data_IF_025315013096
#
_entry.id   IF_025315013096
#
_cell.length_a   1.000
_cell.length_b   1.000
_cell.length_c   1.000
_cell.angle_alpha   90.00
_cell.angle_beta   90.00
_cell.angle_gamma   90.00
#
_symmetry.space_group_name_H-M   'P 1'
#
loop_
_entity.id
_entity.type
_entity.pdbx_description
1 polymer ?
#
# COMPACT_ATOMS: atom_id res chain seq x y z
N UNK A 1 22.57 8.17 17.41
CA UNK A 1 21.60 7.15 17.60
C UNK A 1 20.12 7.03 17.61
N UNK A 2 19.72 8.06 17.58
CA UNK A 2 18.18 8.73 17.68
C UNK A 2 17.52 9.23 16.74
N UNK A 3 18.02 9.47 15.62
CA UNK A 3 17.66 9.49 14.65
C UNK A 3 16.98 7.98 13.75
N UNK A 4 18.41 7.19 13.87
CA UNK A 4 18.23 5.67 13.50
C UNK A 4 16.71 4.99 13.97
N UNK A 5 16.91 5.03 15.21
CA UNK A 5 15.81 4.35 15.96
C UNK A 5 13.85 5.10 15.81
N UNK A 6 14.15 6.65 15.94
CA UNK A 6 13.30 7.23 15.53
C UNK A 6 12.87 7.33 13.72
N UNK A 7 13.23 6.46 13.06
CA UNK A 7 12.91 6.04 11.48
C UNK A 7 12.80 4.93 11.71
N UNK A 8 13.03 3.71 12.46
CA UNK A 8 12.42 2.50 12.52
C UNK A 8 11.03 2.65 12.99
N UNK A 9 10.79 3.25 14.09
CA UNK A 9 9.78 3.68 14.91
C UNK A 9 8.62 4.27 14.15
N UNK A 10 9.04 4.93 13.13
CA UNK A 10 7.83 5.50 12.42
C UNK A 10 7.37 4.40 11.14
N UNK A 11 8.69 3.77 10.74
CA UNK A 11 8.26 2.62 9.77
C UNK A 11 7.62 1.52 10.09
N UNK A 12 7.63 1.12 11.65
CA UNK A 12 6.79 -0.09 12.56
C UNK A 12 5.18 0.85 12.45
N UNK A 13 5.08 2.08 12.93
CA UNK A 13 3.58 2.40 12.86
C UNK A 13 3.34 2.10 11.40
N UNK A 14 3.63 2.85 10.09
CA UNK A 14 3.54 2.64 9.61
C UNK A 14 3.09 1.35 8.53
N UNK A 15 3.95 0.01 9.06
CA UNK A 15 3.66 -1.15 8.68
C UNK A 15 2.36 -1.65 9.32
N UNK A 16 2.07 -1.24 11.12
CA UNK A 16 1.20 -1.28 11.74
C UNK A 16 -0.44 -0.78 10.92
N UNK A 17 -0.51 0.53 10.09
CA UNK A 17 -1.34 0.98 10.00
C UNK A 17 -1.77 0.08 8.56
N UNK A 18 -0.89 -0.04 7.80
CA UNK A 18 -1.44 -0.65 6.28
C UNK A 18 -1.47 -2.15 6.97
N UNK A 19 -1.31 -2.87 7.77
CA UNK A 19 -1.77 -4.20 8.18
C UNK A 19 -2.97 -4.37 8.64
N UNK A 20 -3.85 -2.89 9.12
CA UNK A 20 -5.32 -3.03 9.32
C UNK A 20 -6.40 -3.21 7.88
N UNK A 21 -5.75 -3.24 6.61
CA UNK A 21 -6.07 -3.59 5.09
C UNK A 21 -7.06 -4.47 5.26
N UNK A 22 -7.51 -5.03 4.56
CA UNK A 22 -8.37 -6.70 3.95
C UNK A 22 -7.42 -7.22 3.87
N UNK A 23 -6.41 -7.27 3.10
CA UNK A 23 -5.35 -8.01 3.25
C UNK A 23 -4.06 -7.16 4.06
N UNK A 24 -3.66 -7.26 4.73
CA UNK A 24 -2.83 -6.87 5.72
C UNK A 24 -1.26 -6.75 4.96
N UNK A 25 -0.36 -6.55 6.47
CA UNK A 25 1.37 -6.40 5.54
C UNK A 25 2.30 -7.01 7.06
N UNK A 26 1.61 -8.22 7.18
CA UNK A 26 2.30 -9.28 8.63
C UNK A 26 3.76 -8.57 8.80
N UNK A 27 4.47 -8.54 9.87
CA UNK A 27 5.48 -8.30 10.60
C UNK A 27 6.63 -9.48 9.68
N UNK A 28 7.43 -8.85 9.21
CA UNK A 28 8.73 -9.36 8.43
C UNK A 28 9.73 -8.60 7.90
N UNK A 29 11.16 -9.10 8.39
CA UNK A 29 12.43 -8.15 7.81
C UNK A 29 12.19 -7.38 6.70
N UNK A 30 12.10 -7.85 5.60
CA UNK A 30 12.01 -7.73 4.32
C UNK A 30 11.08 -6.70 3.98
N UNK A 31 9.80 -6.15 4.92
CA UNK A 31 8.64 -5.40 4.70
C UNK A 31 9.62 -4.11 4.98
N UNK A 32 9.98 -4.31 6.15
CA UNK A 32 10.56 -2.94 6.64
C UNK A 32 11.99 -2.43 5.12
N UNK A 33 12.80 -3.32 5.17
CA UNK A 33 13.94 -3.32 4.05
C UNK A 33 12.68 -2.26 2.57
N UNK A 34 11.72 -2.97 2.33
CA UNK A 34 10.70 -2.55 1.51
C UNK A 34 10.09 -1.11 1.89
N UNK A 35 10.17 -1.04 2.58
CA UNK A 35 9.33 0.56 3.15
C UNK A 35 10.46 1.54 2.97
N UNK A 36 11.29 1.16 3.51
CA UNK A 36 12.48 1.79 4.04
C UNK A 36 13.16 2.71 2.53
N UNK A 37 12.83 1.76 1.40
CA UNK A 37 12.88 1.79 0.09
C UNK A 37 12.17 2.89 -0.45
N UNK A 38 10.90 2.82 -0.43
CA UNK A 38 9.45 3.30 -0.75
C UNK A 38 9.07 4.64 -0.40
N UNK A 39 9.71 5.04 0.91
CA UNK A 39 8.89 6.11 1.61
C UNK A 39 10.47 7.03 2.34
N UNK A 40 10.10 7.97 2.41
CA UNK A 40 11.06 8.42 3.13
C UNK A 40 10.53 8.90 4.49
N UNK A 41 11.00 9.11 5.29
CA UNK A 41 10.42 9.83 6.91
C UNK A 41 9.33 9.97 6.70
N UNK A 42 9.41 11.27 6.55
CA UNK A 42 8.24 12.38 6.12
C UNK A 42 7.03 11.49 5.31
N UNK A 43 6.32 10.90 4.23
CA UNK A 43 5.59 10.18 3.87
C UNK A 43 5.94 8.84 4.67
N UNK A 44 6.49 8.44 5.26
CA UNK A 44 6.17 7.13 6.42
C UNK A 44 5.85 7.85 7.72
N UNK A 45 5.74 8.74 7.95
CA UNK A 45 4.72 9.89 8.94
C UNK A 45 3.82 9.51 8.52
N UNK A 46 3.44 10.52 7.48
CA UNK A 46 2.31 10.65 6.90
C UNK A 46 1.19 9.37 6.64
N UNK A 47 2.27 8.30 5.95
CA UNK A 47 1.26 7.29 6.01
C UNK A 47 0.99 6.10 6.73
N UNK A 48 1.47 6.44 8.15
CA UNK A 48 1.20 5.78 9.36
C UNK A 48 0.04 6.24 10.26
N UNK A 49 -0.65 7.21 9.73
CA UNK A 49 -1.44 8.05 10.49
C UNK A 49 -2.46 8.81 9.15
N UNK A 50 -2.55 7.96 8.40
CA UNK A 50 -3.51 8.35 7.25
C UNK A 50 -4.79 7.40 7.36
N UNK A 51 -5.57 8.11 7.28
CA UNK A 51 -7.34 7.81 7.58
C UNK A 51 -7.77 6.89 6.52
N UNK A 52 -8.41 6.38 7.36
CA UNK A 52 -9.05 4.97 6.37
C UNK A 52 -10.16 6.06 5.17
N UNK A 53 -9.91 4.83 3.83
CA UNK A 53 -10.80 5.57 3.16
C UNK A 53 -10.27 6.43 2.12
N UNK A 54 -11.27 6.91 1.26
CA UNK A 54 -11.19 7.85 0.51
C UNK A 54 -11.28 9.51 1.58
N UNK A 55 -9.86 10.56 1.51
CA UNK A 55 -10.27 11.23 2.43
C UNK A 55 -9.49 12.68 1.95
N UNK A 56 -10.17 13.67 1.89
CA UNK A 56 -9.84 14.94 1.50
C UNK A 56 -8.09 15.52 1.90
N UNK A 57 -7.77 16.50 1.49
CA UNK A 57 -6.63 16.54 2.02
C UNK A 57 -6.47 17.64 2.79
N UNK A 58 -7.82 18.40 3.86
CA UNK A 58 -7.82 18.61 4.99
C UNK A 58 -7.78 17.78 5.95
N UNK A 59 -8.94 16.59 5.53
CA UNK A 59 -8.75 15.10 7.21
C UNK A 59 -7.60 14.67 7.08
N UNK A 60 -6.37 14.45 5.76
CA UNK A 60 -5.25 14.30 6.19
C UNK A 60 -4.35 15.37 7.11
N UNK A 61 -4.54 16.30 6.58
CA UNK A 61 -3.76 17.48 7.40
C UNK A 61 -4.32 17.34 8.65
N UNK A 62 -5.66 17.45 9.24
CA UNK A 62 -6.14 17.26 10.83
C UNK A 62 -5.00 16.07 11.13
N UNK A 63 -5.47 14.83 10.85
CA UNK A 63 -5.18 13.91 11.47
C UNK A 63 -3.13 14.06 11.53
N UNK A 64 -2.92 14.40 10.70
CA UNK A 64 -1.33 14.05 10.34
C UNK A 64 -0.03 15.78 11.22
N UNK A 65 -1.16 16.92 11.26
CA UNK A 65 -0.54 18.23 11.49
C UNK A 65 0.35 19.05 10.92
N UNK A 66 0.15 19.06 9.92
CA UNK A 66 1.30 19.23 8.98
C UNK A 66 0.13 19.98 7.77
N UNK A 67 0.34 21.68 7.17
CA UNK A 67 -0.30 22.15 6.52
C UNK A 67 -0.42 21.75 4.81
N UNK A 68 -1.71 22.06 4.33
CA UNK A 68 -2.00 21.63 3.12
C UNK A 68 -1.48 21.68 2.09
N UNK A 69 -0.31 22.88 2.09
CA UNK A 69 0.56 23.36 1.07
C UNK A 69 1.72 22.29 0.79
N UNK A 70 2.19 21.66 1.96
CA UNK A 70 3.17 21.07 2.35
C UNK A 70 2.76 19.79 2.23
N UNK A 71 1.62 19.69 2.81
CA UNK A 71 1.12 17.94 2.97
C UNK A 71 0.86 17.91 1.21
N UNK A 72 0.06 18.48 -0.01
CA UNK A 72 0.22 18.69 -1.27
C UNK A 72 1.58 17.70 -2.03
N UNK A 73 2.32 18.37 -1.42
CA UNK A 73 3.68 18.19 -2.38
C UNK A 73 4.19 16.68 -1.57
N UNK A 74 4.18 16.44 -0.51
CA UNK A 74 4.27 14.95 0.16
C UNK A 74 3.58 14.00 -0.73
N UNK A 75 2.21 14.13 -0.96
CA UNK A 75 1.04 13.23 -1.24
C UNK A 75 1.86 13.02 -2.96
N UNK A 76 2.52 14.03 -3.66
CA UNK A 76 2.58 14.14 -5.25
C UNK A 76 3.58 13.34 -4.83
N UNK A 77 4.51 13.40 -4.18
CA UNK A 77 5.89 12.57 -4.01
C UNK A 77 5.34 11.05 -4.11
N UNK A 78 4.45 11.25 -2.74
CA UNK A 78 3.90 9.33 -2.79
C UNK A 78 2.93 8.41 -3.66
N UNK A 79 2.18 9.62 -4.69
CA UNK A 79 1.70 9.09 -5.65
C UNK A 79 2.81 9.04 -7.23
N UNK A 80 3.66 9.59 -7.20
CA UNK A 80 4.38 8.98 -8.26
C UNK A 80 5.50 7.98 -8.06
N UNK A 81 5.24 7.07 -6.78
CA UNK A 81 5.56 6.00 -6.25
C UNK A 81 4.52 4.90 -6.10
N UNK A 82 3.68 5.04 -6.41
CA UNK A 82 2.01 5.05 -6.24
C UNK A 82 1.73 4.27 -4.68
N UNK A 83 2.08 4.73 -3.87
CA UNK A 83 1.91 4.80 -2.73
C UNK A 83 0.35 5.68 -2.01
N UNK A 84 0.14 6.41 -2.72
CA UNK A 84 -1.47 7.35 -2.61
C UNK A 84 -2.12 7.16 -4.53
N UNK A 85 -2.98 7.06 -4.12
CA UNK A 85 -4.18 7.10 -5.56
C UNK A 85 -4.80 8.59 -4.59
N UNK A 86 -5.20 9.45 -5.81
CA UNK A 86 -6.35 10.94 -5.87
C UNK A 86 -6.89 10.02 -6.83
N UNK A 87 -8.56 10.63 -6.50
CA UNK A 87 -9.56 10.17 -7.31
C UNK A 87 -10.33 11.57 -6.95
N UNK A 88 -11.28 12.08 -8.45
CA UNK A 88 -12.18 13.35 -8.36
C UNK A 88 -13.48 12.70 -8.15
N UNK A 89 -14.65 13.52 -6.92
CA UNK A 89 -15.57 12.76 -6.66
C UNK A 89 -16.62 14.24 -6.60
N UNK A 90 -17.03 14.42 -7.17
CA UNK A 90 -17.92 15.91 -7.51
C UNK A 90 -16.73 17.11 -6.95
N UNK A 91 -16.62 17.29 -8.36
CA UNK A 91 -15.38 18.60 -7.50
C UNK A 91 -14.48 18.32 -6.51
N UNK A 92 -14.38 17.64 -5.59
CA UNK A 92 -13.34 17.12 -4.76
C UNK A 92 -12.66 16.26 -5.02
N UNK A 93 -10.82 16.31 -4.87
CA UNK A 93 -10.04 15.45 -4.59
C UNK A 93 -10.58 14.82 -3.75
N UNK A 94 -10.31 13.65 -3.63
CA UNK A 94 -9.81 12.61 -2.45
C UNK A 94 -8.62 11.73 -2.56
N UNK A 95 -8.08 11.24 -1.90
CA UNK A 95 -6.69 10.25 -1.60
C UNK A 95 -7.07 8.93 -1.33
N UNK A 96 -6.44 8.30 -1.21
CA UNK A 96 -6.45 6.61 -0.56
C UNK A 96 -5.16 6.60 -0.25
N UNK A 97 -4.17 5.75 0.39
CA UNK A 97 -3.31 5.32 1.28
C UNK A 97 -3.02 4.03 0.16
N UNK A 98 -2.04 3.74 -0.58
CA UNK A 98 -2.25 2.47 -1.06
C UNK A 98 -2.22 1.38 -0.36
N UNK A 99 -2.81 -0.09 -0.36
CA UNK A 99 -2.66 -0.90 0.41
C UNK A 99 -1.60 -1.77 0.00
N UNK A 100 -0.94 -2.67 0.65
CA UNK A 100 -0.12 -3.50 0.42
C UNK A 100 -0.04 -4.17 -0.75
N UNK A 101 -0.90 -5.11 -1.01
CA UNK A 101 -0.77 -5.84 -2.06
C UNK A 101 -1.38 -5.39 -3.02
N UNK A 102 -2.59 -4.99 -3.38
CA UNK A 102 -3.68 -4.44 -4.43
C UNK A 102 -3.43 -3.17 -4.26
N UNK A 103 -2.28 -2.73 -4.43
CA UNK A 103 -1.47 -1.42 -3.85
C UNK A 103 -0.09 -1.15 -4.55
N UNK A 104 1.24 -0.60 -3.33
CA UNK A 104 1.84 -0.16 -3.27
C UNK A 104 2.94 -1.89 -4.18
N UNK A 105 2.58 -2.95 -4.02
CA UNK A 105 3.38 -3.78 -4.54
C UNK A 105 3.04 -3.75 -6.42
N UNK A 106 1.98 -3.86 -6.78
CA UNK A 106 1.36 -3.57 -8.11
C UNK A 106 2.12 -2.02 -8.41
N UNK A 107 1.23 -1.05 -7.77
CA UNK A 107 1.45 0.25 -9.00
C UNK A 107 2.88 1.12 -8.74
N UNK A 108 3.61 0.48 -7.91
CA UNK A 108 5.22 0.63 -8.04
C UNK A 108 5.61 0.18 -9.20
N UNK A 109 5.23 -1.03 -9.84
CA UNK A 109 5.92 -1.62 -11.32
C UNK A 109 4.73 -1.27 -12.00
N UNK A 110 3.75 -0.56 -12.34
CA UNK A 110 2.91 -0.29 -13.34
C UNK A 110 3.40 0.95 -14.09
N UNK A 111 4.17 1.68 -13.32
CA UNK A 111 5.27 2.32 -14.46
C UNK A 111 6.89 2.84 -13.42
N UNK A 112 8.17 2.26 -14.66
CA UNK A 112 9.13 2.79 -14.54
C UNK A 112 9.17 4.26 -13.94
N UNK A 113 10.27 4.04 -12.75
CA UNK A 113 10.68 5.18 -11.89
C UNK A 113 12.49 5.27 -11.68
N UNK A 114 12.80 5.41 -12.46
CA UNK A 114 14.63 5.83 -12.17
C UNK A 114 15.21 6.35 -11.33
N UNK A 115 14.40 6.92 -9.98
CA UNK A 115 15.15 7.03 -9.18
C UNK A 115 14.80 5.71 -7.64
N UNK A 116 14.28 4.66 -8.01
CA UNK A 116 13.72 3.71 -7.10
C UNK A 116 14.45 2.43 -8.00
N UNK A 117 15.42 1.83 -7.20
CA UNK A 117 16.28 0.56 -7.36
C UNK A 117 15.08 -0.59 -7.47
N UNK A 118 14.01 -0.55 -8.82
CA UNK A 118 13.71 -1.30 -8.94
C UNK A 118 13.60 -2.78 -9.09
N UNK A 119 15.06 -3.52 -9.30
CA UNK A 119 15.63 -4.58 -9.40
C UNK A 119 15.31 -5.20 -7.96
N UNK A 120 15.86 -4.42 -7.16
CA UNK A 120 15.92 -4.62 -5.55
C UNK A 120 14.23 -4.94 -5.01
N UNK A 121 13.61 -4.00 -5.03
CA UNK A 121 12.41 -3.95 -4.91
C UNK A 121 11.85 -5.21 -5.63
N UNK A 122 11.80 -5.38 -6.26
CA UNK A 122 11.17 -7.01 -6.92
C UNK A 122 11.54 -8.35 -6.63
N UNK A 123 12.95 -8.34 -6.04
CA UNK A 123 13.90 -8.99 -5.45
C UNK A 123 12.99 -9.38 -3.62
N UNK A 124 13.17 -8.05 -3.03
CA UNK A 124 12.46 -8.22 -2.12
C UNK A 124 11.01 -8.53 -2.07
N UNK A 125 10.11 -7.99 -2.86
CA UNK A 125 8.44 -8.08 -2.99
C UNK A 125 8.51 -10.12 -3.27
N UNK A 126 9.38 -10.34 -4.37
CA UNK A 126 9.32 -11.43 -4.74
C UNK A 126 9.29 -12.59 -3.05
N UNK A 127 10.54 -12.19 -2.37
CA UNK A 127 11.02 -12.47 -1.33
C UNK A 127 10.05 -12.64 -0.20
N UNK A 128 8.82 -11.75 -0.02
CA UNK A 128 8.28 -11.49 1.08
C UNK A 128 6.89 -12.34 0.70
N UNK A 129 6.83 -12.07 -0.37
CA UNK A 129 4.88 -12.84 -1.37
C UNK A 129 5.51 -14.57 -0.84
N UNK A 130 6.55 -14.82 -0.68
CA UNK A 130 7.10 -16.69 -0.06
C UNK A 130 6.74 -16.59 1.07
N UNK A 131 7.06 -15.96 1.94
CA UNK A 131 7.52 -16.30 2.99
C UNK A 131 5.58 -16.57 3.71
N UNK A 132 5.94 -17.38 5.14
CA UNK A 132 4.51 -18.39 5.64
C UNK A 132 3.17 -17.19 5.82
N UNK A 133 4.09 -15.80 6.36
CA UNK A 133 3.48 -14.88 7.19
C UNK A 133 2.74 -14.17 6.17
N UNK A 134 3.35 -13.89 5.09
CA UNK A 134 2.47 -13.14 4.17
C UNK A 134 1.08 -14.52 3.00
N UNK A 135 2.08 -15.76 2.99
CA UNK A 135 0.69 -16.62 2.41
C UNK A 135 -0.33 -16.87 3.40
N UNK A 136 0.25 -17.06 5.05
CA UNK A 136 -0.93 -16.58 6.02
C UNK A 136 -1.98 -15.67 6.04
N UNK A 137 -1.50 -14.60 5.47
CA UNK A 137 -2.21 -13.31 5.71
C UNK A 137 -3.44 -13.57 3.99
N UNK A 138 -2.90 -14.11 3.37
CA UNK A 138 -3.42 -13.90 2.53
C UNK A 138 -4.64 -15.08 1.84
N UNK A 139 -4.81 -16.12 2.21
CA UNK A 139 -5.25 -17.67 2.50
C UNK A 139 -6.04 -17.92 3.53
N UNK A 140 -5.30 -17.70 4.39
CA UNK A 140 -6.10 -17.60 6.19
C UNK A 140 -7.29 -16.87 6.60
N UNK A 141 -7.72 -16.31 5.98
CA UNK A 141 -8.98 -15.17 6.11
C UNK A 141 -10.12 -16.30 5.87
N UNK A 142 -11.22 -15.83 7.18
CA UNK A 142 -12.24 -16.68 7.20
C UNK A 142 -13.10 -16.47 5.91
N UNK A 143 -12.99 -15.26 5.15
CA UNK A 143 -13.46 -14.69 4.02
C UNK A 143 -12.52 -14.78 2.62
N UNK A 144 -12.01 -15.12 1.84
CA UNK A 144 -10.78 -15.58 1.46
C UNK A 144 -11.36 -14.52 -0.05
N UNK A 145 -10.20 -14.06 -0.10
CA UNK A 145 -10.62 -12.99 -1.36
C UNK A 145 -10.71 -13.57 -2.86
N UNK A 146 -9.81 -14.56 -2.25
CA UNK A 146 -9.90 -15.20 -4.16
C UNK A 146 -9.26 -17.38 -3.39
N UNK A 147 -10.11 -18.19 -4.69
CA UNK A 147 -10.10 -19.43 -4.13
C UNK A 147 -9.33 -19.76 -5.59
N UNK A 148 -8.04 -20.81 -5.55
CA UNK A 148 -7.75 -21.98 -6.61
C UNK A 148 -8.73 -22.78 -7.11
N UNK A 149 -8.90 -22.97 -7.85
CA UNK A 149 -9.68 -23.82 -8.83
C UNK A 149 -8.36 -24.45 -9.64
N UNK A 150 -8.14 -25.71 -9.52
CA UNK A 150 -7.22 -26.78 -9.92
C UNK A 150 -8.09 -27.36 -11.28
N UNK A 151 -9.33 -27.47 -11.74
CA UNK A 151 -9.97 -27.98 -12.28
C UNK A 151 -11.15 -27.17 -13.44
N UNK A 152 -11.18 -27.38 -14.65
CA UNK A 152 -11.92 -26.25 -15.68
C UNK A 152 -13.52 -26.87 -15.51
N UNK A 153 -12.95 -28.10 -15.27
CA UNK A 153 -14.88 -28.92 -14.97
C UNK A 153 -15.50 -28.40 -13.66
N UNK A 154 -15.07 -28.17 -12.55
CA UNK A 154 -15.66 -27.22 -11.63
C UNK A 154 -15.78 -25.63 -11.84
N UNK A 155 -15.70 -25.49 -12.65
CA UNK A 155 -16.06 -23.69 -13.42
C UNK A 155 -17.91 -24.29 -13.52
N UNK A 156 -18.90 -23.32 -12.44
CA UNK A 156 -19.90 -23.61 -13.39
C UNK A 156 -20.35 -23.08 -14.99
N UNK A 157 -20.57 -23.37 -16.06
CA UNK A 157 -20.64 -22.64 -17.14
C UNK A 157 -21.13 -21.51 -16.87
N UNK A 158 -20.58 -20.54 -16.79
CA UNK A 158 -20.79 -18.79 -17.04
C UNK A 158 -21.54 -18.30 -18.16
N UNK A 159 -22.42 -17.85 -18.03
CA UNK A 159 -22.67 -16.99 -19.25
C UNK A 159 -22.75 -15.57 -18.97
N UNK A 160 -21.08 -14.89 -19.77
CA UNK A 160 -21.32 -13.56 -19.60
C UNK A 160 -22.36 -12.85 -20.28
N UNK A 161 -23.11 -12.10 -20.13
CA UNK A 161 -23.73 -10.94 -20.73
C UNK A 161 -23.30 -9.47 -20.76
N UNK A 162 -23.16 -9.09 -22.22
CA UNK A 162 -22.68 -7.63 -21.96
C UNK A 162 -23.89 -7.01 -22.47
N UNK A 163 -24.63 -6.22 -21.13
CA UNK A 163 -25.80 -5.47 -21.17
C UNK A 163 -25.55 -4.15 -22.11
N UNK A 164 -25.92 -3.94 -23.14
CA UNK A 164 -25.92 -2.26 -23.86
C UNK A 164 -26.46 -0.95 -23.22
#
# INVERSE_FOLDING_TARGET
MGHLAQREEVLRELRKRLHRNPIGLPEHATVYEILSILFSEREAWVGARFPFGAVTLHEISQAVGIAEPELSEILEGMARKGLVISTKKAEERRYVLAMSMTGFFEFTFMRTNESLPMKRLAELMYTYRHTPEFVQEFFGSPTPRGRALIYGDVLPPVRSEVFP
#
